data_IF_353419704276
#
_entry.id   IF_353419704276
#
_cell.length_a   1.000
_cell.length_b   1.000
_cell.length_c   1.000
_cell.angle_alpha   90.00
_cell.angle_beta   90.00
_cell.angle_gamma   90.00
#
_symmetry.space_group_name_H-M   'P 1'
#
loop_
_entity.id
_entity.type
_entity.pdbx_description
1 polymer ?
#
# COMPACT_ATOMS: atom_id res chain seq x y z
N UNK A 1 11.57 29.39 -21.80
CA UNK A 1 12.86 29.51 -20.48
C UNK A 1 13.03 28.19 -20.56
N UNK A 2 14.06 27.57 -21.13
CA UNK A 2 14.39 26.21 -21.04
C UNK A 2 15.88 26.33 -19.86
N UNK A 3 15.75 25.40 -19.06
CA UNK A 3 16.68 25.35 -18.47
C UNK A 3 17.40 24.06 -18.66
N UNK A 4 18.62 24.45 -19.61
CA UNK A 4 19.42 23.20 -19.34
C UNK A 4 20.28 23.04 -18.38
N UNK A 5 20.73 21.92 -17.89
CA UNK A 5 21.58 21.28 -17.12
C UNK A 5 22.51 20.54 -17.03
N UNK A 6 23.96 20.61 -17.11
CA UNK A 6 24.63 20.02 -17.92
C UNK A 6 25.42 18.80 -17.34
N UNK A 7 25.18 17.17 -18.03
CA UNK A 7 25.84 16.10 -17.31
C UNK A 7 26.96 16.65 -16.18
N UNK A 8 27.02 16.12 -15.03
CA UNK A 8 28.59 15.54 -14.34
C UNK A 8 29.26 14.47 -14.67
N UNK A 9 30.60 14.87 -15.35
CA UNK A 9 31.29 14.26 -15.74
C UNK A 9 32.13 13.00 -14.53
N UNK A 10 31.27 11.94 -14.11
CA UNK A 10 31.81 10.98 -13.46
C UNK A 10 33.20 10.04 -14.38
N UNK A 11 34.36 10.92 -13.78
CA UNK A 11 35.93 10.03 -13.86
C UNK A 11 35.62 8.68 -13.55
N UNK A 12 35.60 7.34 -13.71
CA UNK A 12 35.88 6.22 -13.67
C UNK A 12 37.63 5.76 -13.94
N UNK A 13 38.00 5.68 -12.84
CA UNK A 13 39.87 4.90 -12.86
C UNK A 13 39.68 3.45 -13.28
N UNK A 14 39.87 3.45 -14.47
CA UNK A 14 39.96 2.57 -14.88
C UNK A 14 41.34 1.43 -14.32
N UNK A 15 41.30 0.38 -13.61
CA UNK A 15 42.23 0.21 -12.97
C UNK A 15 42.37 -1.65 -14.31
N UNK A 16 43.38 -2.23 -15.06
CA UNK A 16 43.56 -2.95 -16.14
C UNK A 16 43.15 -4.51 -15.22
N UNK A 17 42.54 -5.32 -15.75
CA UNK A 17 43.52 -6.54 -16.60
C UNK A 17 42.14 -7.28 -17.71
N UNK A 18 42.49 -7.56 -18.40
CA UNK A 18 42.08 -8.34 -20.03
C UNK A 18 41.45 -9.46 -20.09
N UNK A 19 40.30 -9.56 -20.34
CA UNK A 19 39.63 -10.12 -21.67
C UNK A 19 38.32 -9.47 -22.08
N UNK A 20 38.27 -9.63 -23.26
CA UNK A 20 37.18 -9.16 -24.51
C UNK A 20 35.85 -9.30 -24.35
N UNK A 21 34.68 -8.13 -25.03
CA UNK A 21 33.48 -7.58 -24.80
C UNK A 21 32.31 -8.44 -24.70
N UNK A 22 31.72 -8.57 -24.06
CA UNK A 22 30.21 -9.06 -23.69
C UNK A 22 29.28 -7.92 -23.52
N UNK A 23 28.88 -7.01 -24.45
CA UNK A 23 28.02 -6.34 -24.00
C UNK A 23 26.46 -7.21 -24.33
N UNK A 24 26.12 -6.84 -22.90
CA UNK A 24 25.12 -7.38 -22.36
C UNK A 24 24.01 -5.83 -22.80
N UNK A 25 23.03 -6.15 -23.51
CA UNK A 25 22.43 -4.97 -24.16
C UNK A 25 21.24 -5.06 -22.96
N UNK A 26 20.87 -4.87 -21.94
CA UNK A 26 19.66 -4.56 -21.48
C UNK A 26 18.79 -4.26 -21.66
N UNK A 27 17.66 -4.32 -22.43
CA UNK A 27 16.37 -3.69 -23.12
C UNK A 27 15.67 -3.33 -21.82
N UNK A 28 15.63 -2.30 -21.25
CA UNK A 28 15.13 -1.54 -20.08
C UNK A 28 13.13 -1.82 -21.09
N UNK A 29 12.66 -2.65 -21.18
CA UNK A 29 11.22 -2.38 -21.75
C UNK A 29 10.66 -1.41 -20.99
N UNK A 30 10.67 0.08 -20.57
CA UNK A 30 9.90 1.05 -19.91
C UNK A 30 8.36 0.38 -21.18
N UNK A 31 7.74 -0.12 -20.75
CA UNK A 31 6.39 -0.02 -20.85
C UNK A 31 5.74 0.70 -20.36
N UNK A 32 5.14 1.72 -20.93
CA UNK A 32 4.20 3.07 -20.00
C UNK A 32 2.80 2.53 -19.82
N UNK A 33 3.00 1.50 -18.61
CA UNK A 33 1.74 1.23 -18.01
C UNK A 33 1.14 2.63 -17.74
N UNK A 34 0.07 3.15 -18.77
CA UNK A 34 -0.53 3.88 -17.54
C UNK A 34 -1.64 3.32 -16.81
N UNK A 35 -1.62 3.74 -15.45
CA UNK A 35 -1.82 3.61 -14.40
C UNK A 35 -3.52 4.13 -14.66
N UNK A 36 -4.56 3.99 -14.35
CA UNK A 36 -5.84 4.03 -14.80
C UNK A 36 -5.97 4.98 -13.86
N UNK A 37 -6.25 6.52 -14.07
CA UNK A 37 -6.21 7.51 -12.48
C UNK A 37 -6.62 6.77 -11.13
N UNK A 38 -6.19 7.00 -10.34
CA UNK A 38 -6.93 6.83 -9.26
C UNK A 38 -7.99 7.65 -8.68
N UNK A 39 -9.37 6.92 -8.41
CA UNK A 39 -10.33 8.03 -7.56
C UNK A 39 -9.36 9.03 -6.99
N UNK A 40 -9.97 9.89 -6.92
CA UNK A 40 -10.37 11.39 -6.44
C UNK A 40 -11.21 11.38 -5.50
N UNK A 41 -11.73 10.64 -4.89
CA UNK A 41 -12.75 9.91 -3.91
C UNK A 41 -12.92 8.38 -3.59
N UNK A 42 -13.30 8.03 -2.32
CA UNK A 42 -13.19 6.77 -1.83
C UNK A 42 -14.14 6.97 -0.55
N UNK A 43 -15.26 5.68 -0.64
CA UNK A 43 -16.34 5.66 0.25
C UNK A 43 -16.13 4.43 0.79
N UNK A 44 -16.50 4.38 2.01
CA UNK A 44 -15.76 3.75 3.33
C UNK A 44 -16.69 2.60 3.94
N UNK A 45 -16.31 1.27 3.21
CA UNK A 45 -17.72 0.46 3.59
C UNK A 45 -17.06 -0.57 4.54
N UNK A 46 -17.68 -0.21 5.48
CA UNK A 46 -17.37 -0.82 6.70
C UNK A 46 -18.33 -2.01 6.68
N UNK A 47 -18.56 -2.87 7.73
CA UNK A 47 -19.53 -3.93 7.80
C UNK A 47 -20.45 -4.45 7.05
N UNK A 48 -20.94 -3.32 6.40
CA UNK A 48 -22.07 -3.66 5.64
C UNK A 48 -21.97 -5.10 4.61
N UNK A 49 -22.84 -5.72 4.49
CA UNK A 49 -22.78 -6.76 2.90
C UNK A 49 -23.37 -5.70 1.92
N UNK A 50 -22.93 -6.42 0.54
CA UNK A 50 -22.26 -5.96 -0.74
C UNK A 50 -23.75 -5.22 -1.19
N UNK A 51 -25.06 -5.91 -0.60
CA UNK A 51 -26.34 -5.61 -1.50
C UNK A 51 -26.81 -4.44 -0.69
N UNK A 52 -26.50 -3.69 0.36
CA UNK A 52 -26.95 -2.66 0.96
C UNK A 52 -25.46 -1.29 0.73
N UNK A 53 -24.56 -1.67 0.13
CA UNK A 53 -23.87 -0.14 -1.05
C UNK A 53 -24.61 0.23 -1.35
N UNK A 54 -24.68 1.86 -1.61
CA UNK A 54 -25.11 2.91 -2.05
C UNK A 54 -24.57 2.52 -4.24
N UNK A 55 -25.61 2.56 -4.75
CA UNK A 55 -25.26 2.26 -6.38
C UNK A 55 -23.91 3.23 -6.50
N UNK A 56 -22.69 2.29 -7.39
CA UNK A 56 -21.59 3.32 -7.40
C UNK A 56 -21.99 4.30 -8.64
N UNK A 57 -20.58 5.06 -7.59
CA UNK A 57 -20.53 6.45 -8.68
C UNK A 57 -19.38 6.71 -9.60
N UNK A 58 -20.11 6.92 -10.49
CA UNK A 58 -18.65 6.92 -11.25
C UNK A 58 -17.33 8.33 -10.78
N UNK A 59 -16.13 7.34 -10.82
CA UNK A 59 -14.68 7.85 -10.64
C UNK A 59 -15.12 7.96 -8.87
N UNK A 60 -15.30 7.22 -8.19
CA UNK A 60 -15.66 6.70 -6.45
C UNK A 60 -15.23 5.47 -6.52
N UNK A 61 -14.08 5.43 -5.93
CA UNK A 61 -13.76 4.17 -5.57
C UNK A 61 -14.42 3.28 -3.71
N UNK A 62 -13.64 2.16 -3.33
CA UNK A 62 -14.22 1.70 -2.42
C UNK A 62 -12.99 1.46 -1.02
N UNK A 63 -12.94 2.40 -0.40
CA UNK A 63 -12.21 1.87 1.19
C UNK A 63 -13.09 0.17 1.93
N UNK A 64 -11.94 -0.70 1.69
CA UNK A 64 -12.66 -2.01 1.63
C UNK A 64 -11.49 -2.46 3.40
N UNK A 65 -12.54 -3.07 4.53
CA UNK A 65 -11.89 -2.84 5.68
C UNK A 65 -11.91 -4.93 5.80
N UNK A 66 -10.44 -5.53 5.61
CA UNK A 66 -9.87 -6.89 5.49
C UNK A 66 -9.47 -6.87 7.26
N UNK A 67 -8.64 -6.09 7.59
CA UNK A 67 -8.32 -6.26 8.91
C UNK A 67 -8.76 -5.12 9.91
N UNK A 68 -8.83 -5.79 10.96
CA UNK A 68 -8.65 -4.81 12.26
C UNK A 68 -7.26 -5.08 12.97
N UNK A 69 -6.60 -4.07 13.42
CA UNK A 69 -5.12 -4.04 14.72
C UNK A 69 -5.44 -3.45 15.62
N UNK A 70 -5.32 -4.34 16.87
CA UNK A 70 -5.39 -3.89 18.43
C UNK A 70 -4.41 -3.38 18.48
N UNK A 71 -4.25 -2.91 19.49
CA UNK A 71 -2.87 -2.54 19.99
C UNK A 71 -3.10 -2.93 21.59
N UNK A 72 -2.43 -3.50 22.85
CA UNK A 72 -2.75 -3.49 24.19
C UNK A 72 -1.73 -3.83 24.74
N UNK A 73 -1.40 -2.50 25.59
CA UNK A 73 0.41 -2.65 26.00
C UNK A 73 1.43 -2.54 25.23
N UNK A 74 2.00 -4.01 25.29
CA UNK A 74 3.00 -4.35 24.62
C UNK A 74 2.51 -5.64 23.31
N UNK A 75 1.72 -5.49 22.84
CA UNK A 75 0.43 -6.80 22.63
C UNK A 75 0.35 -5.73 21.00
N UNK A 76 0.24 -6.74 20.27
CA UNK A 76 -0.72 -6.29 18.79
C UNK A 76 -1.73 -7.95 18.61
N UNK A 77 -2.86 -7.56 18.45
CA UNK A 77 -4.05 -8.32 18.04
C UNK A 77 -4.51 -8.11 16.41
N UNK A 78 -3.98 -8.54 15.62
CA UNK A 78 -4.15 -8.74 14.36
C UNK A 78 -5.89 -9.66 13.97
N UNK A 79 -6.72 -8.79 13.28
CA UNK A 79 -8.22 -9.70 13.39
C UNK A 79 -8.34 -9.41 12.08
N UNK A 80 -8.87 -10.42 11.05
CA UNK A 80 -9.12 -10.44 9.73
C UNK A 80 -10.83 -10.52 9.93
N UNK A 81 -11.34 -10.01 8.82
CA UNK A 81 -12.50 -9.75 8.73
C UNK A 81 -12.83 -11.17 8.13
N UNK A 82 -14.26 -11.70 9.09
CA UNK A 82 -14.87 -12.81 8.86
C UNK A 82 -15.23 -13.20 6.79
N UNK A 83 -15.92 -11.84 6.60
CA UNK A 83 -16.89 -12.24 5.50
C UNK A 83 -15.73 -11.04 4.63
N UNK A 84 -15.27 -11.42 3.79
CA UNK A 84 -14.95 -10.83 2.64
C UNK A 84 -16.12 -9.53 1.73
N UNK A 85 -15.93 -8.54 1.83
CA UNK A 85 -17.02 -7.49 1.31
C UNK A 85 -16.63 -8.06 -0.91
N UNK A 86 -18.33 -8.82 -1.25
CA UNK A 86 -17.67 -8.66 -2.46
C UNK A 86 -18.09 -7.28 -3.35
N UNK A 87 -17.55 -6.52 -3.64
CA UNK A 87 -17.66 -5.66 -4.74
C UNK A 87 -18.33 -5.68 -5.90
N UNK A 88 -19.45 -5.31 -6.73
CA UNK A 88 -19.44 -4.68 -7.99
C UNK A 88 -18.67 -5.04 -8.98
N UNK A 89 -18.62 -5.81 -10.12
CA UNK A 89 -17.29 -5.53 -11.11
C UNK A 89 -17.31 -4.38 -11.77
N UNK A 90 -15.80 -3.79 -11.58
CA UNK A 90 -15.08 -2.14 -12.41
C UNK A 90 -14.94 -1.78 -11.11
N UNK A 91 -15.51 -1.80 -9.81
CA UNK A 91 -14.94 -0.92 -8.48
C UNK A 91 -13.93 -0.80 -8.11
N UNK A 92 -12.75 0.17 -8.07
CA UNK A 92 -11.54 0.04 -7.70
C UNK A 92 -11.60 0.43 -6.36
N UNK A 93 -10.99 -1.01 -5.61
CA UNK A 93 -11.00 -0.40 -4.31
C UNK A 93 -9.86 -0.69 -3.78
N UNK A 94 -9.49 -0.21 -2.62
CA UNK A 94 -8.16 -0.26 -1.23
C UNK A 94 -8.77 -0.91 -0.44
N UNK A 95 -7.69 -1.57 0.50
CA UNK A 95 -7.53 -1.82 1.91
C UNK A 95 -7.61 -0.84 2.71
N UNK A 96 -8.26 -0.83 4.19
CA UNK A 96 -8.19 -0.24 5.10
C UNK A 96 -7.98 -0.92 6.20
N UNK A 97 -7.13 -0.68 6.70
CA UNK A 97 -6.55 -1.41 7.90
C UNK A 97 -7.09 -0.38 9.01
N UNK A 98 -8.00 -0.93 9.89
CA UNK A 98 -8.32 -0.39 11.18
C UNK A 98 -7.38 -0.32 12.10
N UNK A 99 -6.97 0.63 12.96
CA UNK A 99 -6.12 0.49 14.00
C UNK A 99 -6.57 1.01 15.42
N UNK A 100 -6.63 0.35 16.26
CA UNK A 100 -7.59 0.80 17.72
C UNK A 100 -6.06 0.61 18.49
N UNK A 101 -6.72 1.18 20.10
CA UNK A 101 -5.88 0.74 20.91
C UNK A 101 -6.49 0.99 21.87
N UNK A 102 -6.27 0.27 22.80
CA UNK A 102 -6.85 -0.21 24.40
C UNK A 102 -6.92 0.91 25.37
N UNK A 103 -7.68 1.35 25.64
CA UNK A 103 -7.72 2.37 26.52
C UNK A 103 -7.54 2.02 27.81
N UNK A 104 -7.44 0.67 28.32
CA UNK A 104 -6.71 0.32 29.68
C UNK A 104 -5.18 0.09 29.35
N UNK A 105 -5.07 -0.13 27.91
CA UNK A 105 -3.34 -0.44 28.13
C UNK A 105 -2.78 0.29 27.18
N UNK A 106 -2.01 1.76 27.52
CA UNK A 106 -1.64 2.27 26.52
C UNK A 106 -0.73 1.81 25.50
N UNK A 107 -0.79 2.13 24.10
CA UNK A 107 0.50 2.40 22.94
C UNK A 107 1.63 1.84 24.09
N UNK A 108 2.86 1.08 23.74
CA UNK A 108 3.58 0.68 24.14
C UNK A 108 4.94 1.84 23.63
N UNK A 109 4.36 1.77 22.23
CA UNK A 109 5.51 2.79 21.21
C UNK A 109 6.67 1.79 20.93
N UNK A 110 6.88 0.49 21.00
CA UNK A 110 7.47 -0.69 20.67
C UNK A 110 8.19 -0.62 19.19
N UNK A 111 9.87 -1.01 19.28
CA UNK A 111 9.69 -1.24 17.76
C UNK A 111 9.22 -2.71 17.38
N UNK A 112 8.74 -3.59 18.27
CA UNK A 112 8.30 -4.70 18.31
C UNK A 112 6.62 -4.31 17.83
N UNK A 113 5.87 -3.54 17.92
CA UNK A 113 4.82 -2.84 17.21
C UNK A 113 4.48 -2.04 16.29
N UNK A 114 5.74 -1.51 16.55
CA UNK A 114 6.48 -0.45 14.69
C UNK A 114 6.23 -1.70 13.89
N UNK A 115 7.27 -2.74 13.61
CA UNK A 115 7.90 -3.94 13.30
C UNK A 115 6.47 -4.59 12.76
N UNK A 116 5.18 -4.97 13.57
CA UNK A 116 4.16 -6.13 13.48
C UNK A 116 3.41 -5.39 12.62
N UNK A 117 3.19 -4.00 12.99
CA UNK A 117 1.79 -2.70 11.89
C UNK A 117 2.90 -3.11 10.32
N UNK A 118 3.78 -2.91 9.95
CA UNK A 118 4.53 -2.60 9.02
C UNK A 118 4.46 -3.80 8.33
N UNK A 119 4.80 -5.03 9.22
CA UNK A 119 4.53 -6.28 7.97
C UNK A 119 3.50 -6.82 7.82
N UNK A 120 1.82 -6.28 8.83
CA UNK A 120 0.76 -6.65 8.33
C UNK A 120 0.27 -5.61 7.30
N UNK A 121 0.70 -4.38 7.21
CA UNK A 121 0.82 -3.15 5.22
C UNK A 121 1.49 -4.08 4.83
N UNK A 122 2.44 -4.51 5.19
CA UNK A 122 3.10 -4.89 3.93
C UNK A 122 2.12 -6.63 2.82
N UNK A 123 1.87 -7.64 4.10
CA UNK A 123 1.04 -8.49 3.94
C UNK A 123 -0.14 -8.42 3.15
N UNK A 124 -1.24 -7.39 3.33
CA UNK A 124 -2.16 -6.99 2.86
C UNK A 124 -1.95 -6.30 1.61
N UNK A 125 -0.94 -5.13 1.14
CA UNK A 125 -0.79 -4.86 0.19
C UNK A 125 -0.23 -6.15 -1.12
N UNK A 126 0.74 -7.34 -0.77
CA UNK A 126 0.71 -7.88 -0.94
C UNK A 126 -0.30 -8.72 -1.50
N UNK A 127 -1.08 -9.17 -0.59
CA UNK A 127 -2.14 -10.11 -0.76
C UNK A 127 -3.24 -9.35 -1.70
N UNK A 128 -3.36 -8.19 -1.97
CA UNK A 128 -4.36 -7.52 -2.72
C UNK A 128 -4.12 -6.63 -3.94
N UNK A 129 -2.60 -7.06 -4.18
CA UNK A 129 -2.04 -6.41 -5.17
C UNK A 129 -2.40 -4.56 -5.61
N UNK A 130 -2.37 -4.40 -4.03
CA UNK A 130 -2.74 -2.97 -4.07
C UNK A 130 -1.66 -2.10 -4.13
N UNK A 131 -1.70 -1.50 -4.48
CA UNK A 131 -0.43 0.08 -4.55
C UNK A 131 -0.78 1.03 -3.52
N UNK A 132 -2.00 1.32 -3.03
CA UNK A 132 -2.14 1.77 -1.67
C UNK A 132 -3.23 1.02 -0.33
N UNK A 133 -2.62 1.60 0.55
CA UNK A 133 -3.56 0.43 1.58
C UNK A 133 -3.93 2.06 2.56
N UNK A 134 -4.78 2.32 2.89
CA UNK A 134 -5.16 3.13 3.84
C UNK A 134 -5.02 2.50 5.27
N UNK A 135 -4.57 3.06 6.32
CA UNK A 135 -4.16 3.27 7.77
C UNK A 135 -5.46 4.23 8.11
N UNK A 136 -6.56 3.67 9.08
CA UNK A 136 -7.19 4.60 9.80
C UNK A 136 -7.04 4.51 11.25
N UNK A 137 -6.61 5.30 11.76
CA UNK A 137 -6.23 5.29 13.54
C UNK A 137 -7.23 5.45 14.18
N UNK A 138 -8.20 5.00 15.27
CA UNK A 138 -9.19 5.66 16.40
C UNK A 138 -8.15 6.68 17.23
N UNK A 139 -8.27 7.57 16.79
CA UNK A 139 -8.00 8.57 18.26
C UNK A 139 -8.81 8.69 19.39
N UNK A 140 -8.54 8.50 20.53
CA UNK A 140 -9.00 8.19 21.61
C UNK A 140 -8.07 9.15 22.85
#
# INVERSE_FOLDING_TARGET
MTLSVPPATFRVRSRSHRNSPVLVLAALLVGTVQAEPLPGEWWWYWDRPASQLPVHWPGVGAAVLPRHVHFSGGRVIAVSRRSALTLPPGILSVPLIHVEVDPAQPFAGTDAQRNALRDLVAAEALARRSPLIQLDFEAR
#
